data_IF_570857690864
#
_entry.id   IF_570857690864
#
_cell.length_a   1.000
_cell.length_b   1.000
_cell.length_c   1.000
_cell.angle_alpha   90.00
_cell.angle_beta   90.00
_cell.angle_gamma   90.00
#
_symmetry.space_group_name_H-M   'P 1'
#
loop_
_entity.id
_entity.type
_entity.pdbx_description
1 polymer ?
#
# COMPACT_ATOMS: atom_id res chain seq x y z
N UNK A 1 3.04 -12.98 4.31
CA UNK A 1 1.38 -13.23 4.42
C UNK A 1 0.73 -12.74 2.97
N UNK A 2 0.01 -13.53 2.00
CA UNK A 2 -0.34 -13.43 0.72
C UNK A 2 -1.80 -13.15 1.15
N UNK A 3 -2.40 -11.75 0.26
CA UNK A 3 -3.35 -11.34 0.46
C UNK A 3 -4.43 -11.12 -1.31
N UNK A 4 -5.45 -11.99 -1.37
CA UNK A 4 -5.52 -11.46 -2.96
C UNK A 4 -6.71 -11.27 -3.31
N UNK A 5 -6.80 -10.12 -4.15
CA UNK A 5 -8.68 -8.75 -3.77
C UNK A 5 -8.67 -9.27 -5.24
N UNK A 6 -10.16 -9.56 -4.97
CA UNK A 6 -11.19 -9.89 -6.41
C UNK A 6 -11.74 -8.07 -6.66
N UNK A 7 -11.30 -7.55 -7.29
CA UNK A 7 -12.61 -6.28 -7.84
C UNK A 7 -12.99 -6.26 -9.49
N UNK A 8 -14.01 -5.71 -9.33
CA UNK A 8 -14.76 -5.76 -10.72
C UNK A 8 -13.84 -5.23 -11.43
N UNK A 9 -13.41 -6.04 -13.39
CA UNK A 9 -12.92 -5.40 -13.91
C UNK A 9 -12.97 -4.21 -14.60
N UNK A 10 -14.01 -3.17 -15.05
CA UNK A 10 -14.09 -2.10 -15.08
C UNK A 10 -13.38 -1.05 -13.99
N UNK A 11 -12.88 -2.00 -12.73
CA UNK A 11 -12.37 -0.89 -11.57
C UNK A 11 -10.95 -1.33 -11.79
N UNK A 12 -10.80 -2.51 -12.40
CA UNK A 12 -9.20 -3.05 -12.21
C UNK A 12 -8.25 -2.28 -13.90
N UNK A 13 -9.52 -2.27 -14.75
CA UNK A 13 -8.95 -1.25 -15.62
C UNK A 13 -8.40 0.19 -15.62
N UNK A 14 -9.55 0.83 -14.43
CA UNK A 14 -9.36 1.82 -14.05
C UNK A 14 -7.68 2.45 -13.64
N UNK A 15 -7.96 1.17 -12.67
CA UNK A 15 -6.51 1.17 -11.52
C UNK A 15 -5.22 0.94 -12.32
N UNK A 16 -5.35 0.02 -13.38
CA UNK A 16 -4.22 -0.32 -14.14
C UNK A 16 -3.99 0.73 -15.09
N UNK A 17 -4.84 1.46 -15.67
CA UNK A 17 -5.28 2.57 -16.85
C UNK A 17 -3.69 3.89 -16.87
N UNK A 18 -3.34 4.06 -15.60
CA UNK A 18 -2.35 4.63 -15.25
C UNK A 18 -1.00 4.21 -15.48
N UNK A 19 -0.50 2.92 -15.91
CA UNK A 19 0.73 2.61 -16.24
C UNK A 19 1.45 1.99 -15.00
N UNK A 20 0.96 2.46 -13.65
CA UNK A 20 1.80 1.90 -12.49
C UNK A 20 1.60 0.61 -11.60
N UNK A 21 2.61 -0.09 -10.61
CA UNK A 21 1.64 -1.44 -10.19
C UNK A 21 0.83 -0.69 -9.44
N UNK A 22 0.00 -1.93 -9.86
CA UNK A 22 -1.53 -1.59 -8.91
C UNK A 22 -1.08 -2.35 -7.23
N UNK A 23 -0.82 -3.08 -7.42
CA UNK A 23 -0.50 -3.92 -6.12
C UNK A 23 0.13 -3.42 -5.26
N UNK A 24 1.65 -2.79 -5.59
CA UNK A 24 2.12 -1.22 -4.94
C UNK A 24 1.47 -0.39 -4.20
N UNK A 25 1.09 0.37 -5.64
CA UNK A 25 -0.23 1.49 -4.22
C UNK A 25 -1.23 0.91 -3.69
N UNK A 26 -1.53 -0.46 -3.75
CA UNK A 26 -2.61 -0.52 -2.85
C UNK A 26 -2.17 -0.92 -1.53
N UNK A 27 -0.80 -1.68 -1.63
CA UNK A 27 -0.04 -1.23 -0.15
C UNK A 27 0.01 -0.38 0.36
N UNK A 28 0.81 0.68 -0.44
CA UNK A 28 0.88 1.46 0.14
C UNK A 28 -0.24 2.78 0.99
N UNK A 29 -1.38 2.66 -0.57
CA UNK A 29 -2.31 2.93 0.77
C UNK A 29 -2.85 2.35 1.70
N UNK A 30 -2.71 1.41 2.24
CA UNK A 30 -3.30 0.03 3.12
C UNK A 30 -2.10 0.70 4.37
N UNK A 31 -0.79 0.70 3.64
CA UNK A 31 -0.19 1.05 4.93
C UNK A 31 -0.47 2.93 5.99
N UNK A 32 -0.83 3.56 4.95
CA UNK A 32 -1.11 4.84 5.00
C UNK A 32 -2.12 5.05 6.01
N UNK A 33 -3.55 4.12 5.52
CA UNK A 33 -4.56 4.25 6.53
C UNK A 33 -4.60 3.47 7.96
N UNK A 34 -3.58 2.85 7.68
CA UNK A 34 -3.06 1.92 9.08
C UNK A 34 -2.88 2.89 10.05
N UNK A 35 -1.60 3.41 9.28
CA UNK A 35 -1.21 4.18 9.98
C UNK A 35 -1.90 6.05 10.85
N UNK A 36 -2.50 6.04 9.80
CA UNK A 36 -3.87 7.12 10.57
C UNK A 36 -4.48 7.02 11.27
N UNK A 37 -5.17 5.67 11.48
CA UNK A 37 -5.98 4.80 12.20
C UNK A 37 -5.14 4.12 14.27
N UNK A 38 -4.01 5.01 14.27
CA UNK A 38 -2.80 3.61 14.25
C UNK A 38 -3.04 1.93 15.33
N UNK A 39 -3.67 1.62 14.07
CA UNK A 39 -3.20 0.56 13.61
C UNK A 39 -1.86 -0.48 13.07
N UNK A 40 -1.41 0.55 12.87
CA UNK A 40 -0.19 -0.12 12.08
C UNK A 40 1.04 0.89 13.13
N UNK A 41 2.18 1.17 13.18
CA UNK A 41 3.08 1.79 14.30
C UNK A 41 3.91 1.68 12.72
N UNK A 42 4.90 2.75 12.94
CA UNK A 42 5.91 3.38 11.96
C UNK A 42 6.68 2.22 11.85
N UNK A 43 7.34 1.49 12.18
CA UNK A 43 8.41 0.14 12.17
C UNK A 43 7.17 -0.66 11.10
N UNK A 44 6.28 -0.96 11.40
CA UNK A 44 5.01 -1.53 10.53
C UNK A 44 5.25 -1.65 9.42
N UNK A 45 4.59 0.26 9.45
CA UNK A 45 4.94 0.61 7.73
C UNK A 45 6.30 0.90 7.22
N UNK A 46 7.55 0.89 7.73
CA UNK A 46 9.20 0.51 6.92
C UNK A 46 8.97 -0.65 6.66
N UNK A 47 8.97 -2.01 7.63
CA UNK A 47 8.35 -3.48 7.12
C UNK A 47 7.41 -3.72 6.03
N UNK A 48 6.07 -3.25 6.25
CA UNK A 48 5.43 -3.72 5.29
C UNK A 48 5.54 -2.73 3.50
N UNK A 49 6.22 -1.72 3.88
CA UNK A 49 6.61 -1.07 2.38
C UNK A 49 8.09 -1.50 1.83
N UNK A 50 9.08 -1.91 2.50
CA UNK A 50 10.60 -2.24 2.37
C UNK A 50 11.25 -1.22 2.58
N UNK A 51 10.81 0.04 3.48
CA UNK A 51 11.98 0.81 3.24
C UNK A 51 12.54 1.12 4.38
N UNK A 52 13.29 1.74 4.35
CA UNK A 52 14.54 2.13 5.44
C UNK A 52 13.43 3.49 6.67
N UNK A 53 13.96 2.96 8.03
CA UNK A 53 13.69 4.16 8.79
C UNK A 53 13.25 5.84 8.36
N UNK A 54 14.38 6.01 7.53
CA UNK A 54 14.33 7.57 7.41
C UNK A 54 13.37 7.27 6.03
N UNK A 55 13.19 6.72 4.97
CA UNK A 55 12.37 6.81 3.94
C UNK A 55 10.92 6.85 4.20
N UNK A 56 10.64 5.78 5.60
CA UNK A 56 9.81 5.91 5.99
C UNK A 56 9.11 6.88 6.79
N UNK A 57 10.01 8.09 7.72
CA UNK A 57 10.06 9.09 7.50
C UNK A 57 9.50 10.56 7.14
N UNK A 58 9.70 10.12 6.09
CA UNK A 58 9.92 10.87 4.47
C UNK A 58 8.02 10.92 3.63
N UNK A 59 7.87 9.28 4.22
CA UNK A 59 6.51 8.91 3.61
C UNK A 59 4.96 8.85 4.18
#
# INVERSE_FOLDING_TARGET
>A
MEVTLHVPHDVAKRLTAAGGDVSRRALEALALEGYREHALALYQVSEMLGLSRVETEDF
#
